data_IF_915613096421
#
_entry.id   IF_915613096421
#
_cell.length_a   1.000
_cell.length_b   1.000
_cell.length_c   1.000
_cell.angle_alpha   90.00
_cell.angle_beta   90.00
_cell.angle_gamma   90.00
#
_symmetry.space_group_name_H-M   'P 1'
#
loop_
_entity.id
_entity.type
_entity.pdbx_description
1 polymer ?
#
# COMPACT_ATOMS: atom_id res chain seq x y z
N UNK A 1 -17.72 12.63 20.11
CA UNK A 1 -18.42 11.65 19.15
C UNK A 1 -18.24 12.10 17.89
N UNK A 2 -17.69 11.41 16.65
CA UNK A 2 -17.72 11.70 15.21
C UNK A 2 -18.96 11.61 14.61
N UNK A 3 -19.25 12.15 13.85
CA UNK A 3 -20.52 12.01 12.48
C UNK A 3 -20.02 11.10 11.71
N UNK A 4 -21.23 10.71 11.45
CA UNK A 4 -20.86 9.36 10.36
C UNK A 4 -21.78 9.81 9.05
N UNK A 5 -20.43 10.28 7.97
CA UNK A 5 -20.60 10.72 6.55
C UNK A 5 -21.63 9.74 5.72
N UNK A 6 -21.36 8.48 5.69
CA UNK A 6 -21.96 7.52 5.00
C UNK A 6 -21.18 7.58 3.70
N UNK A 7 -20.21 8.18 3.60
CA UNK A 7 -19.23 8.51 2.30
C UNK A 7 -18.60 6.77 1.87
N UNK A 8 -19.13 6.53 0.75
CA UNK A 8 -18.39 5.12 0.30
C UNK A 8 -17.09 5.59 -0.93
N UNK A 9 -15.91 4.98 0.54
CA UNK A 9 -14.71 5.52 0.47
C UNK A 9 -14.09 3.84 0.51
N UNK A 10 -12.70 3.44 0.22
CA UNK A 10 -11.91 2.34 0.45
C UNK A 10 -11.55 2.38 2.24
N UNK A 11 -12.08 0.98 2.74
CA UNK A 11 -11.10 0.68 3.79
C UNK A 11 -10.00 0.27 3.45
N UNK A 12 -9.03 0.49 3.08
CA UNK A 12 -7.14 0.41 2.86
C UNK A 12 -6.73 0.36 4.57
N UNK A 13 -6.68 -0.89 4.95
CA UNK A 13 -6.12 -0.87 6.19
C UNK A 13 -4.48 -0.02 6.48
N UNK A 14 -3.92 0.06 5.61
CA UNK A 14 -2.26 0.75 5.89
C UNK A 14 -2.14 2.06 5.90
N UNK A 15 -3.65 2.65 5.49
CA UNK A 15 -3.63 4.22 5.68
C UNK A 15 -3.33 4.45 7.19
N UNK A 16 -3.72 3.75 8.40
CA UNK A 16 -3.74 4.07 9.71
C UNK A 16 -1.90 3.96 10.46
N UNK A 17 -1.10 3.66 9.28
CA UNK A 17 0.76 3.33 9.76
C UNK A 17 0.92 4.65 8.85
N UNK A 18 2.35 5.34 9.65
CA UNK A 18 3.28 5.87 8.29
C UNK A 18 3.60 4.99 7.18
N UNK A 19 4.42 5.02 6.04
CA UNK A 19 4.87 4.49 4.77
C UNK A 19 6.27 3.77 5.27
N UNK A 20 6.96 4.48 6.46
CA UNK A 20 8.02 4.25 6.81
C UNK A 20 7.88 3.12 7.30
N UNK A 21 6.86 2.43 7.81
CA UNK A 21 7.07 1.22 9.01
C UNK A 21 6.97 0.08 8.28
N UNK A 22 6.59 0.73 6.75
CA UNK A 22 6.95 -0.41 5.48
C UNK A 22 5.88 -1.79 5.83
N UNK A 23 4.59 -1.64 6.50
CA UNK A 23 3.73 -2.52 7.37
C UNK A 23 2.87 -3.24 5.92
N UNK A 24 3.78 -3.15 4.67
CA UNK A 24 3.07 -3.33 3.09
C UNK A 24 2.71 -5.05 3.17
N UNK A 25 1.22 -5.31 2.72
CA UNK A 25 0.81 -6.40 2.37
C UNK A 25 1.86 -7.69 1.54
N UNK A 26 2.80 -6.86 0.48
CA UNK A 26 3.32 -7.74 0.12
C UNK A 26 4.64 -7.66 0.85
N UNK A 27 5.40 -6.86 1.59
CA UNK A 27 6.81 -7.38 2.51
C UNK A 27 6.25 -7.92 3.96
N UNK A 28 5.29 -8.26 4.80
CA UNK A 28 4.31 -8.85 5.24
C UNK A 28 4.37 -10.19 4.63
N UNK A 29 3.80 -10.61 3.88
CA UNK A 29 3.86 -12.11 3.05
C UNK A 29 5.13 -12.45 2.93
N UNK A 30 6.24 -11.77 2.31
CA UNK A 30 7.26 -12.60 1.89
C UNK A 30 8.43 -12.39 3.24
N UNK A 31 7.87 -11.95 3.98
CA UNK A 31 8.60 -12.26 5.51
C UNK A 31 8.12 -13.55 6.25
N UNK A 32 7.07 -13.17 6.06
CA UNK A 32 6.15 -14.37 6.89
C UNK A 32 5.66 -15.63 6.78
N UNK A 33 4.85 -15.48 5.21
CA UNK A 33 4.60 -16.86 4.87
C UNK A 33 5.04 -17.84 4.25
N UNK A 34 5.34 -18.95 4.65
CA UNK A 34 6.12 -19.93 4.67
C UNK A 34 5.54 -20.70 3.59
N UNK A 35 5.17 -20.59 3.01
CA UNK A 35 4.03 -21.24 1.59
C UNK A 35 4.27 -20.64 0.39
N UNK A 36 5.19 -19.64 -0.14
CA UNK A 36 5.80 -18.73 -0.78
C UNK A 36 7.18 -19.36 -1.27
N UNK A 37 7.42 -19.73 -2.48
CA UNK A 37 8.44 -20.19 -3.25
C UNK A 37 9.92 -19.52 -2.35
N UNK A 38 10.85 -20.48 -2.06
CA UNK A 38 11.79 -19.41 -2.07
C UNK A 38 12.31 -18.27 -3.25
N UNK A 39 12.32 -18.70 -4.53
CA UNK A 39 12.37 -18.95 -5.82
C UNK A 39 11.69 -17.39 -5.96
N UNK A 40 10.21 -17.62 -5.70
CA UNK A 40 9.35 -16.15 -5.85
C UNK A 40 9.66 -15.27 -4.71
N UNK A 41 10.25 -15.39 -3.73
CA UNK A 41 10.92 -14.26 -3.10
C UNK A 41 11.85 -13.30 -3.09
N UNK A 42 12.66 -13.47 -4.18
CA UNK A 42 13.78 -12.96 -4.86
C UNK A 42 13.17 -11.97 -5.75
N UNK A 43 13.21 -10.75 -5.72
CA UNK A 43 12.82 -9.90 -6.17
C UNK A 43 13.18 -9.74 -7.82
N UNK A 44 15.00 -9.92 -8.09
CA UNK A 44 14.59 -10.37 -9.71
C UNK A 44 13.95 -10.87 -10.45
N UNK A 45 13.70 -11.96 -9.50
CA UNK A 45 12.91 -13.25 -10.58
C UNK A 45 11.66 -12.49 -11.00
N UNK A 46 10.89 -11.15 -10.64
CA UNK A 46 9.48 -11.21 -10.68
C UNK A 46 9.19 -10.27 -12.00
N UNK A 47 7.76 -10.47 -11.94
CA UNK A 47 8.05 -9.11 -13.56
C UNK A 47 8.46 -8.15 -13.55
N UNK A 48 9.04 -7.63 -14.79
CA UNK A 48 9.52 -5.68 -14.75
C UNK A 48 8.10 -5.14 -14.12
N UNK A 49 7.31 -4.89 -13.97
CA UNK A 49 6.45 -4.07 -13.54
C UNK A 49 6.38 -3.97 -12.35
N UNK A 50 6.52 -5.31 -11.43
CA UNK A 50 6.90 -5.09 -10.12
C UNK A 50 8.25 -4.90 -9.23
N UNK A 51 9.28 -5.33 -10.24
CA UNK A 51 10.38 -4.86 -9.98
C UNK A 51 10.44 -3.49 -9.84
N UNK A 52 9.32 -2.80 -11.17
CA UNK A 52 9.81 -0.91 -11.05
C UNK A 52 8.91 -0.33 -9.90
N UNK A 53 8.09 -0.85 -9.78
CA UNK A 53 6.97 -0.69 -8.30
C UNK A 53 7.63 -1.08 -6.93
N UNK A 54 8.32 -2.23 -6.52
CA UNK A 54 9.34 -1.98 -5.52
C UNK A 54 10.34 -1.61 -5.54
N UNK A 55 11.21 -1.03 -6.93
CA UNK A 55 12.39 -0.35 -6.83
C UNK A 55 13.44 -0.87 -5.89
N UNK A 56 14.61 0.05 -5.38
CA UNK A 56 15.40 -0.05 -4.42
C UNK A 56 15.39 0.03 -2.91
N UNK A 57 13.65 0.51 -2.76
CA UNK A 57 13.41 1.07 -1.32
C UNK A 57 12.14 0.31 -1.24
N UNK A 58 12.01 -1.25 -1.56
CA UNK A 58 11.15 -1.93 -1.01
C UNK A 58 9.55 -1.25 -1.05
N UNK A 59 9.29 -0.44 -1.94
CA UNK A 59 8.03 -0.35 -2.74
C UNK A 59 7.65 1.19 -1.50
N UNK A 60 8.42 1.60 -0.97
CA UNK A 60 8.09 2.82 -0.20
C UNK A 60 7.39 4.47 -1.02
N UNK A 61 8.40 4.54 -2.09
CA UNK A 61 8.11 5.46 -2.75
C UNK A 61 6.78 4.72 -3.53
N UNK A 62 6.50 4.42 -3.89
CA UNK A 62 5.56 3.44 -4.50
C UNK A 62 3.93 3.44 -3.49
N UNK A 63 4.25 3.20 -2.46
CA UNK A 63 3.33 3.38 -1.07
C UNK A 63 2.60 4.45 -0.99
N UNK A 64 3.88 5.68 -1.01
CA UNK A 64 3.42 7.33 -0.56
C UNK A 64 2.44 8.11 -2.15
N UNK A 65 3.02 7.15 -3.12
CA UNK A 65 2.36 7.68 -3.91
C UNK A 65 0.65 7.12 -3.70
N UNK A 66 0.72 6.28 -3.34
CA UNK A 66 -0.86 5.15 -3.84
C UNK A 66 -1.51 5.76 -2.56
N UNK A 67 -0.82 6.74 -1.25
CA UNK A 67 -1.35 7.38 -0.33
C UNK A 67 -1.53 8.43 -0.98
N UNK A 68 -0.94 9.15 -1.80
CA UNK A 68 -1.06 10.72 -2.11
C UNK A 68 -2.67 10.32 -3.14
N UNK A 69 -2.45 9.27 -3.89
CA UNK A 69 -3.94 9.30 -4.39
C UNK A 69 -5.21 9.26 -3.32
N UNK A 70 -5.07 8.30 -3.04
CA UNK A 70 -6.22 7.95 -2.29
C UNK A 70 -6.31 9.27 -0.99
N UNK A 71 -5.64 9.59 -0.48
CA UNK A 71 -6.14 10.95 0.17
C UNK A 71 -6.43 12.10 -0.68
N UNK A 72 -6.24 12.22 -1.52
CA UNK A 72 -6.31 13.33 -2.73
C UNK A 72 -8.44 13.11 -3.10
N UNK A 73 -8.57 11.53 -3.36
CA UNK A 73 -9.82 11.44 -3.42
C UNK A 73 -10.77 11.23 -2.29
N UNK A 74 -10.42 11.51 -1.23
CA UNK A 74 -10.88 11.89 -0.01
C UNK A 74 -10.97 13.17 0.43
N UNK A 75 -10.25 14.04 0.13
CA UNK A 75 -10.48 15.21 -0.12
C UNK A 75 -11.48 15.91 -0.83
N UNK A 76 -11.38 15.21 -2.21
CA UNK A 76 -12.72 15.67 -2.98
C UNK A 76 -14.07 14.86 -2.23
N UNK A 77 -14.07 14.16 -2.07
CA UNK A 77 -15.57 13.46 -1.43
C UNK A 77 -15.51 14.12 -0.56
N UNK A 78 -14.92 14.68 0.58
CA UNK A 78 -15.07 15.51 1.38
C UNK A 78 -15.33 17.13 1.21
N UNK A 79 -15.48 17.68 0.19
CA UNK A 79 -15.50 18.93 -0.52
C UNK A 79 -16.43 18.79 -0.77
N UNK A 80 -17.47 17.28 -1.30
CA UNK A 80 -18.79 17.24 -1.89
C UNK A 80 -19.66 17.17 -1.02
N UNK A 81 -19.88 17.72 0.42
CA UNK A 81 -20.56 16.60 1.67
C UNK A 81 -20.68 17.52 2.17
#
# INVERSE_FOLDING_TARGET
MGEILGAGITHYPPLITPDEDRGFPLTRTLKHNTNVPEEMKIPTNWPEPMRIEYGEDEGLKSAGEHRERLVKGFRQIRSAI
#
